data_IF_620864577200
#
_entry.id   IF_620864577200
#
_cell.length_a   1.000
_cell.length_b   1.000
_cell.length_c   1.000
_cell.angle_alpha   90.00
_cell.angle_beta   90.00
_cell.angle_gamma   90.00
#
_symmetry.space_group_name_H-M   'P 1'
#
loop_
_entity.id
_entity.type
_entity.pdbx_description
1 polymer ?
#
# COMPACT_ATOMS: atom_id res chain seq x y z
N UNK A 1 9.60 19.46 6.71
CA UNK A 1 8.04 18.47 7.09
C UNK A 1 8.55 16.99 7.32
N UNK A 2 8.04 16.40 8.63
CA UNK A 2 7.99 14.69 8.81
C UNK A 2 7.46 14.00 7.65
N UNK A 3 8.13 12.84 7.26
CA UNK A 3 7.22 11.84 6.21
C UNK A 3 7.35 10.36 7.06
N UNK A 4 6.66 10.24 6.12
CA UNK A 4 6.32 8.77 7.29
C UNK A 4 7.38 7.89 6.76
N UNK A 5 8.12 6.37 7.30
CA UNK A 5 8.64 5.44 6.79
C UNK A 5 7.89 4.50 6.46
N UNK A 6 8.35 3.83 5.18
CA UNK A 6 7.21 2.55 5.18
C UNK A 6 8.35 1.09 4.64
N UNK A 7 7.52 0.59 5.36
CA UNK A 7 8.09 -0.88 5.34
C UNK A 7 7.02 -1.80 4.90
N UNK A 8 7.92 -3.15 4.45
CA UNK A 8 6.49 -3.76 3.40
C UNK A 8 6.87 -5.08 4.07
N UNK A 9 6.06 -5.87 4.69
CA UNK A 9 5.61 -7.31 4.64
C UNK A 9 6.24 -8.21 3.73
N UNK A 10 6.49 -9.75 4.11
CA UNK A 10 7.18 -10.02 3.27
C UNK A 10 6.34 -10.47 2.01
N UNK A 11 4.52 -10.65 2.28
CA UNK A 11 3.96 -10.72 0.83
C UNK A 11 3.88 -9.80 0.10
N UNK A 12 3.84 -8.33 0.04
CA UNK A 12 3.94 -7.10 -0.19
C UNK A 12 5.34 -7.35 -1.11
N UNK A 13 6.48 -7.56 -0.32
CA UNK A 13 8.14 -7.37 -0.99
C UNK A 13 8.27 -8.66 -2.13
N UNK A 14 7.50 -9.62 -1.77
CA UNK A 14 7.51 -10.79 -2.51
C UNK A 14 6.95 -10.14 -3.97
N UNK A 15 5.73 -9.49 -3.95
CA UNK A 15 5.11 -9.29 -4.96
C UNK A 15 5.03 -8.11 -5.71
N UNK A 16 6.15 -6.90 -5.14
CA UNK A 16 7.07 -5.82 -5.54
C UNK A 16 7.53 -6.66 -6.40
N UNK A 17 8.46 -7.89 -5.71
CA UNK A 17 9.54 -8.26 -7.01
C UNK A 17 9.41 -8.83 -8.18
N UNK A 18 7.95 -9.18 -8.03
CA UNK A 18 7.65 -10.14 -9.46
C UNK A 18 6.91 -9.49 -10.17
N UNK A 19 6.66 -7.87 -10.24
CA UNK A 19 6.32 -7.20 -11.10
C UNK A 19 7.05 -6.54 -12.17
N UNK A 20 7.02 -6.49 -13.18
CA UNK A 20 7.77 -5.78 -13.82
C UNK A 20 8.19 -4.37 -13.68
N UNK A 21 9.52 -4.04 -14.31
CA UNK A 21 9.80 -2.99 -14.36
C UNK A 21 8.89 -1.42 -14.06
N UNK A 22 8.25 -1.37 -15.15
CA UNK A 22 7.45 -0.14 -15.05
C UNK A 22 6.58 -0.93 -14.19
N UNK A 23 5.85 -1.12 -13.69
CA UNK A 23 4.85 -1.28 -12.73
C UNK A 23 5.32 -1.54 -11.43
N UNK A 24 6.27 -2.37 -11.25
CA UNK A 24 7.51 -1.86 -9.89
C UNK A 24 7.89 -0.08 -9.53
N UNK A 25 8.32 0.46 -10.83
CA UNK A 25 8.66 1.48 -10.29
C UNK A 25 7.97 2.64 -10.00
N UNK A 26 6.25 2.86 -11.32
CA UNK A 26 4.82 3.13 -10.81
C UNK A 26 4.52 2.71 -9.36
N UNK A 27 4.53 1.77 -8.79
CA UNK A 27 4.35 0.98 -6.99
C UNK A 27 5.34 2.24 -6.26
N UNK A 28 6.91 1.98 -6.78
CA UNK A 28 7.53 2.30 -5.66
C UNK A 28 7.20 4.03 -5.42
N UNK A 29 7.53 4.75 -6.61
CA UNK A 29 6.99 5.81 -6.47
C UNK A 29 5.33 6.26 -5.69
N UNK A 30 4.54 5.58 -6.03
CA UNK A 30 3.31 5.58 -5.18
C UNK A 30 3.47 5.70 -3.84
N UNK A 31 4.38 4.76 -3.45
CA UNK A 31 4.72 4.64 -1.69
C UNK A 31 4.61 5.70 -1.66
N UNK A 32 6.02 6.23 -2.65
CA UNK A 32 6.65 7.55 -1.67
C UNK A 32 5.78 8.83 -1.45
N UNK A 33 5.07 8.68 -2.71
CA UNK A 33 4.08 9.84 -2.30
C UNK A 33 3.33 9.82 -1.70
N UNK A 34 2.68 8.62 -0.97
CA UNK A 34 1.71 8.37 0.26
C UNK A 34 2.99 8.61 1.40
N UNK A 35 4.01 8.07 1.68
CA UNK A 35 4.59 8.84 2.60
C UNK A 35 4.75 10.11 2.97
N UNK A 36 4.50 10.71 1.73
CA UNK A 36 4.96 12.84 2.13
C UNK A 36 3.45 13.13 2.03
N UNK A 37 2.71 12.56 1.34
CA UNK A 37 1.34 13.37 1.86
C UNK A 37 0.08 12.30 2.35
N UNK A 38 0.47 11.30 3.10
CA UNK A 38 -0.83 10.86 3.98
C UNK A 38 -1.51 11.57 5.00
N UNK A 39 -0.43 12.63 5.77
CA UNK A 39 -1.61 13.83 6.41
C UNK A 39 -2.28 14.62 5.98
N UNK A 40 -2.26 14.76 4.66
CA UNK A 40 -3.40 15.70 3.95
C UNK A 40 -4.19 14.97 2.81
N UNK A 41 -3.87 13.71 3.05
CA UNK A 41 -5.20 13.05 2.10
C UNK A 41 -6.22 12.05 3.26
N UNK A 42 -7.65 11.54 2.58
CA UNK A 42 -8.42 10.63 3.34
C UNK A 42 -8.17 9.36 2.87
N UNK A 43 -7.35 8.30 3.73
CA UNK A 43 -7.18 7.41 3.52
C UNK A 43 -8.47 6.56 3.38
N UNK A 44 -8.95 5.21 1.91
CA UNK A 44 -9.97 4.79 2.24
C UNK A 44 -9.70 3.65 2.90
N UNK A 45 -10.28 3.37 3.79
CA UNK A 45 -10.66 2.09 4.76
C UNK A 45 -10.86 0.96 3.79
N UNK A 46 -10.50 -0.22 4.23
CA UNK A 46 -10.76 -1.65 3.25
C UNK A 46 -11.65 -2.30 4.49
N UNK A 47 -12.48 -3.11 4.42
CA UNK A 47 -13.18 -3.88 4.77
C UNK A 47 -13.32 -5.67 4.87
N UNK A 48 -13.91 -6.26 5.78
CA UNK A 48 -13.81 -7.64 5.75
C UNK A 48 -12.36 -7.76 6.13
N UNK A 49 -12.28 -9.12 5.91
CA UNK A 49 -10.88 -9.67 6.03
C UNK A 49 -9.82 -8.53 5.85
N UNK A 50 -9.92 -7.61 5.43
CA UNK A 50 -8.55 -6.85 5.46
C UNK A 50 -9.07 -5.34 6.17
N UNK A 51 -10.16 -5.54 6.74
CA UNK A 51 -10.43 -4.25 8.12
C UNK A 51 -9.29 -3.78 9.08
N UNK A 52 -8.86 -2.66 9.22
CA UNK A 52 -7.69 -2.07 9.73
C UNK A 52 -6.96 -1.58 8.64
N UNK A 53 -6.89 -2.22 7.57
CA UNK A 53 -6.04 -1.89 6.58
C UNK A 53 -6.38 -0.55 5.67
N UNK A 54 -5.61 0.22 4.74
CA UNK A 54 -6.54 1.32 3.61
C UNK A 54 -5.78 0.78 2.61
N UNK A 55 -6.45 1.30 1.50
CA UNK A 55 -6.79 1.14 -0.13
C UNK A 55 -5.55 1.97 -0.46
N UNK A 56 -4.87 1.66 -1.44
CA UNK A 56 -4.40 2.97 -2.54
C UNK A 56 -4.19 2.27 -3.75
N UNK A 57 -4.25 2.72 -4.92
CA UNK A 57 -4.74 2.49 -5.92
C UNK A 57 -3.54 2.90 -6.77
N UNK A 58 -2.97 2.19 -7.90
CA UNK A 58 -1.95 2.82 -8.86
C UNK A 58 -2.10 1.88 -9.87
N UNK A 59 -2.73 2.64 -10.84
CA UNK A 59 -2.95 1.97 -12.14
C UNK A 59 -4.07 0.99 -12.09
N UNK A 60 -3.60 -0.40 -12.16
CA UNK A 60 -4.43 -1.67 -11.88
C UNK A 60 -3.86 -1.97 -10.77
N UNK A 61 -2.95 -1.58 -9.99
CA UNK A 61 -2.36 -2.52 -8.61
C UNK A 61 -3.43 -2.03 -7.64
N UNK A 62 -3.22 -2.02 -6.45
CA UNK A 62 -3.32 -2.04 -4.89
C UNK A 62 -2.55 -2.66 -4.57
N UNK A 63 -2.77 -1.28 -3.13
CA UNK A 63 -1.72 -1.64 -2.30
C UNK A 63 -2.68 -1.56 -0.67
N UNK A 64 -2.66 -2.51 0.25
CA UNK A 64 -3.00 -2.75 1.31
C UNK A 64 -2.52 -1.55 2.75
N UNK A 65 -2.37 -0.87 3.25
CA UNK A 65 -1.21 -0.55 4.01
C UNK A 65 -2.16 -0.45 5.41
N UNK A 66 -1.11 -0.24 6.10
CA UNK A 66 -1.53 0.28 7.91
C UNK A 66 -0.85 1.30 8.03
N UNK A 67 -1.58 2.40 9.46
CA UNK A 67 -0.38 3.36 9.55
C UNK A 67 -0.52 3.51 10.87
N UNK A 68 1.10 3.73 11.44
CA UNK A 68 0.90 3.85 12.83
C UNK A 68 1.70 5.29 12.95
N UNK A 69 0.49 6.47 13.52
CA UNK A 69 0.66 7.99 12.97
C UNK A 69 1.88 8.45 14.07
N UNK A 70 1.82 7.89 15.60
CA UNK A 70 3.11 8.00 16.75
C UNK A 70 4.26 7.79 16.40
N UNK A 71 4.47 6.42 15.08
CA UNK A 71 5.77 6.16 15.06
C UNK A 71 6.23 6.78 13.48
N UNK A 72 5.16 7.49 12.76
CA UNK A 72 5.19 8.09 11.47
C UNK A 72 5.89 6.81 10.41
N UNK A 73 5.12 5.67 10.61
CA UNK A 73 5.16 4.07 10.05
C UNK A 73 4.15 3.61 9.40
N UNK A 74 4.68 3.67 8.13
CA UNK A 74 3.17 3.07 6.99
C UNK A 74 3.59 1.48 6.85
N UNK A 75 2.82 0.38 6.99
CA UNK A 75 3.65 -0.95 7.04
C UNK A 75 2.38 -1.29 5.20
N UNK A 76 3.35 -1.61 4.71
CA UNK A 76 2.58 -2.52 3.14
C UNK A 76 2.38 -3.87 3.66
N UNK A 77 1.19 -4.17 3.81
CA UNK A 77 0.51 -5.98 3.82
C UNK A 77 0.66 -6.24 2.53
N UNK A 78 0.05 -6.16 1.53
CA UNK A 78 -0.35 -6.71 0.39
C UNK A 78 -0.02 -5.30 -0.66
N UNK A 79 0.52 -6.17 -1.86
CA UNK A 79 0.50 -5.33 -3.07
C UNK A 79 -0.23 -6.62 -3.89
N UNK A 80 -1.19 -6.88 -4.98
CA UNK A 80 -1.51 -7.20 -6.42
C UNK A 80 -2.26 -6.29 -6.73
N UNK A 81 -2.61 -7.07 -7.96
CA UNK A 81 -3.45 -6.56 -9.10
C UNK A 81 -5.15 -6.72 -8.73
N UNK A 82 -5.69 -5.69 -8.80
CA UNK A 82 -7.07 -5.14 -8.56
C UNK A 82 -8.11 -6.72 -8.10
N UNK A 83 -7.87 -7.55 -9.02
CA UNK A 83 -8.59 -8.85 -8.87
C UNK A 83 -7.65 -10.08 -7.94
N UNK A 84 -6.69 -9.56 -7.88
CA UNK A 84 -6.31 -10.55 -6.75
C UNK A 84 -6.60 -10.20 -5.17
N UNK A 85 -6.38 -8.49 -5.19
CA UNK A 85 -7.13 -8.07 -3.79
C UNK A 85 -8.44 -8.43 -3.53
N UNK A 86 -8.97 -8.56 -4.58
CA UNK A 86 -10.64 -8.90 -4.11
C UNK A 86 -11.05 -9.49 -4.11
N UNK A 87 -10.34 -11.03 -4.47
CA UNK A 87 -10.81 -12.31 -4.15
C UNK A 87 -10.50 -12.79 -2.64
N UNK A 88 -9.00 -11.84 -2.17
CA UNK A 88 -8.58 -12.19 -1.19
C UNK A 88 -9.62 -11.53 0.41
N UNK A 89 -10.53 -10.69 -0.39
CA UNK A 89 -11.38 -9.68 0.57
C UNK A 89 -12.88 -10.83 0.78
N UNK A 90 -13.07 -11.85 -0.12
CA UNK A 90 -14.15 -12.70 0.05
C UNK A 90 -14.25 -13.62 0.97
#
# INVERSE_FOLDING_TARGET
>A
MATYTIRLLKPASRELERLDKVAGTRVVRKLRWLAENLDGINPEPLKGRLRGLYKLREGDYRIAYEIFKGERLIIVHLIGHRREIYKMKS
#
